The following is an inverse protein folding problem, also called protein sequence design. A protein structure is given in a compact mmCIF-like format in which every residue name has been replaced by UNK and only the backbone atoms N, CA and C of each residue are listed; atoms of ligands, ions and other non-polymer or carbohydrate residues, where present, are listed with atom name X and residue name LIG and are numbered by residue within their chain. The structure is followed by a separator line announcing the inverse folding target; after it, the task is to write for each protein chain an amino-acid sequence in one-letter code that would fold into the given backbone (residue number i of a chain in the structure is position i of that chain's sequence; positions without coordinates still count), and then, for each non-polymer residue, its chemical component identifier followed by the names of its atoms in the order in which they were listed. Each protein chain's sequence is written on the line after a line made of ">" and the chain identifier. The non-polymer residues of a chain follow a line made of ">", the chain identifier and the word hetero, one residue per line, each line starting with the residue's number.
data_IF_365919618119
#
_entry.id   IF_365919618119
#
_cell.length_a   1.000
_cell.length_b   1.000
_cell.length_c   1.000
_cell.angle_alpha   90.00
_cell.angle_beta   90.00
_cell.angle_gamma   90.00
#
_symmetry.space_group_name_H-M   'P 1'
#
loop_
_entity.id
_entity.type
_entity.pdbx_description
1 polymer ?
#
# COMPACT_ATOMS: atom_id res chain seq x y z
N UNK A 1 6.28 -11.30 13.53
CA UNK A 1 6.81 -12.05 12.28
C UNK A 1 7.52 -10.93 12.01
N UNK A 2 9.20 -11.33 11.13
CA UNK A 2 9.81 -9.94 11.11
C UNK A 2 10.24 -9.85 9.44
N UNK A 3 9.97 -9.42 8.85
CA UNK A 3 10.37 -9.41 7.00
C UNK A 3 11.42 -9.24 6.88
N UNK A 4 12.42 -9.64 5.98
CA UNK A 4 13.96 -9.04 5.62
C UNK A 4 13.67 -8.00 4.96
N UNK A 5 14.50 -7.26 4.84
CA UNK A 5 14.85 -5.61 3.93
C UNK A 5 15.92 -5.90 3.88
N UNK A 6 15.95 -5.20 2.32
CA UNK A 6 17.01 -4.80 1.66
C UNK A 6 17.28 -3.23 2.29
N UNK A 7 18.73 -2.85 3.24
CA UNK A 7 19.28 -1.64 3.67
C UNK A 7 19.60 -1.26 2.30
N UNK A 8 19.60 -1.35 1.42
CA UNK A 8 20.14 0.02 -0.13
C UNK A 8 19.12 0.33 -0.52
N UNK A 9 17.54 0.20 0.24
CA UNK A 9 16.12 0.71 -0.43
C UNK A 9 15.73 1.62 0.80
N UNK A 10 17.01 1.41 1.81
CA UNK A 10 16.49 2.75 3.17
C UNK A 10 16.42 4.20 2.90
N UNK A 11 17.23 4.50 2.14
CA UNK A 11 17.34 5.78 1.21
C UNK A 11 16.42 6.31 0.61
N UNK A 12 16.07 5.10 -0.57
CA UNK A 12 14.81 5.48 -1.30
C UNK A 12 13.36 5.50 -0.68
N UNK A 13 13.29 4.63 0.50
CA UNK A 13 11.74 4.84 0.90
C UNK A 13 12.25 5.96 1.91
N UNK A 14 12.66 6.15 2.44
CA UNK A 14 12.66 7.70 2.86
C UNK A 14 13.08 8.83 2.00
N UNK A 15 13.14 8.80 1.12
CA UNK A 15 13.02 9.83 -0.24
C UNK A 15 11.59 9.60 -0.40
N UNK A 16 10.81 8.39 -0.94
CA UNK A 16 9.61 8.43 -1.44
C UNK A 16 8.39 8.85 -0.33
N UNK A 17 9.23 8.43 0.85
CA UNK A 17 8.08 9.07 1.98
C UNK A 17 8.04 10.62 2.30
N UNK A 18 9.08 11.34 1.45
CA UNK A 18 9.09 12.78 1.62
C UNK A 18 8.50 13.36 0.03
N UNK A 19 8.00 12.48 -0.72
CA UNK A 19 7.93 12.94 -2.14
C UNK A 19 6.70 11.94 -2.58
N UNK A 20 5.83 11.85 -1.59
CA UNK A 20 4.53 11.30 -1.72
C UNK A 20 3.80 11.82 -2.77
N UNK A 21 3.29 10.95 -4.01
CA UNK A 21 1.91 11.52 -5.15
C UNK A 21 0.85 12.13 -4.45
N UNK A 22 0.26 13.50 -4.87
CA UNK A 22 -1.43 13.67 -4.36
C UNK A 22 -2.39 12.48 -3.82
N UNK A 23 -2.46 11.28 -4.66
CA UNK A 23 -2.98 10.57 -4.05
C UNK A 23 -2.82 9.81 -3.12
N UNK A 24 -1.56 8.95 -2.69
CA UNK A 24 -0.85 8.54 -1.76
C UNK A 24 -0.99 9.45 -0.29
N UNK A 25 -0.88 10.87 -0.68
CA UNK A 25 -0.88 11.50 0.38
C UNK A 25 -2.42 11.73 1.00
N UNK A 26 -4.12 11.56 -0.22
CA UNK A 26 -5.18 11.78 -0.04
C UNK A 26 -5.54 10.50 1.06
N UNK A 27 -4.89 9.51 0.43
CA UNK A 27 -5.64 8.07 0.61
C UNK A 27 -4.71 7.95 2.30
N UNK A 28 -3.57 8.69 2.17
CA UNK A 28 -2.71 8.25 3.87
C UNK A 28 -3.69 9.35 4.87
N UNK A 29 -3.66 10.46 4.53
CA UNK A 29 -4.18 11.73 5.79
C UNK A 29 -5.75 11.78 5.75
N UNK A 30 -6.53 11.51 4.73
CA UNK A 30 -7.78 11.05 5.19
C UNK A 30 -8.80 10.01 5.55
N UNK A 31 -7.72 8.95 5.43
CA UNK A 31 -8.56 7.40 5.68
C UNK A 31 -7.46 6.65 6.73
N UNK A 32 -6.09 6.31 5.96
CA UNK A 32 -5.40 5.27 6.24
C UNK A 32 -4.78 6.09 7.59
N UNK A 33 -4.14 6.94 7.87
CA UNK A 33 -3.40 7.75 9.06
C UNK A 33 -4.98 7.64 10.09
N UNK A 34 -5.93 7.15 10.15
CA UNK A 34 -6.94 7.33 11.05
C UNK A 34 -7.65 6.48 11.72
N UNK A 35 -6.63 5.20 10.83
CA UNK A 35 -6.87 3.43 11.64
C UNK A 35 -6.35 3.37 12.72
N UNK A 36 -7.12 2.30 13.89
CA UNK A 36 -6.48 2.29 15.12
C UNK A 36 -5.71 1.03 14.95
N UNK A 37 -4.65 1.13 13.94
CA UNK A 37 -3.36 0.14 14.00
C UNK A 37 -2.41 0.43 12.90
N UNK A 38 -1.23 0.25 13.16
CA UNK A 38 -0.01 1.18 12.90
C UNK A 38 -0.13 0.61 10.93
N UNK A 39 0.28 1.64 10.68
CA UNK A 39 0.61 1.31 8.92
C UNK A 39 1.57 2.49 8.80
N UNK A 40 2.73 1.68 8.10
CA UNK A 40 3.60 2.45 7.43
C UNK A 40 3.55 2.46 5.91
N UNK A 41 4.31 3.67 5.97
CA UNK A 41 4.48 4.08 4.28
C UNK A 41 5.55 4.08 4.29
N UNK A 42 5.49 3.69 2.52
CA UNK A 42 6.88 3.14 1.84
C UNK A 42 8.12 2.48 2.26
N UNK A 43 7.18 1.26 2.46
CA UNK A 43 7.79 0.10 3.86
C UNK A 43 8.51 -0.53 2.54
N UNK A 44 9.76 -1.24 3.20
CA UNK A 44 11.04 -2.14 2.74
C UNK A 44 10.44 -3.42 3.12
N UNK A 45 10.22 -4.29 2.19
CA UNK A 45 9.57 -5.61 1.95
C UNK A 45 10.57 -6.70 1.24
N UNK A 46 11.98 -7.22 1.53
CA UNK A 46 12.91 -8.05 0.94
C UNK A 46 12.99 -6.87 0.26
N UNK A 47 12.95 -7.41 -1.32
CA UNK A 47 13.34 -6.53 -2.08
C UNK A 47 12.61 -4.88 -2.60
N UNK A 48 11.28 -4.94 -2.15
CA UNK A 48 10.29 -4.28 -2.82
C UNK A 48 10.70 -3.22 -1.61
N UNK A 49 9.42 -1.87 -2.28
CA UNK A 49 9.42 -0.65 -1.42
C UNK A 49 7.59 -0.74 -2.18
N UNK A 50 7.42 -0.99 -0.45
CA UNK A 50 5.09 -0.98 -0.78
C UNK A 50 4.46 0.84 -0.63
N UNK A 51 4.02 0.67 -1.23
CA UNK A 51 3.23 2.17 -0.78
C UNK A 51 3.17 2.09 0.51
N UNK A 52 2.04 1.27 1.21
CA UNK A 52 1.40 0.79 2.37
C UNK A 52 2.05 -0.52 2.69
N UNK A 53 1.96 -0.96 3.80
CA UNK A 53 1.50 -1.86 4.59
C UNK A 53 1.41 -2.06 6.16
N UNK A 54 0.31 -2.81 6.26
CA UNK A 54 -0.28 -2.76 7.28
C UNK A 54 -0.34 -4.11 8.15
N UNK A 55 0.99 -4.35 8.78
CA UNK A 55 1.84 -5.58 9.02
C UNK A 55 0.85 -6.55 10.29
N UNK A 56 0.00 -6.01 11.34
CA UNK A 56 -1.13 -6.76 11.59
C UNK A 56 -1.83 -7.28 11.08
N UNK A 57 -2.45 -7.00 9.74
CA UNK A 57 -3.29 -7.64 8.69
C UNK A 57 -2.50 -8.15 7.70
N UNK A 58 -1.24 -8.39 7.62
CA UNK A 58 -0.79 -8.55 6.38
C UNK A 58 -1.00 -8.42 4.98
N UNK A 59 -1.13 -6.98 4.93
CA UNK A 59 -1.79 -6.30 3.88
C UNK A 59 -0.83 -5.13 3.50
N UNK A 60 -0.62 -5.58 2.01
CA UNK A 60 -0.18 -4.37 1.25
C UNK A 60 -1.16 -3.58 0.74
N UNK A 61 -1.19 -2.16 0.34
CA UNK A 61 -2.00 -1.00 -0.51
C UNK A 61 -0.82 -0.51 -1.45
N UNK A 62 -1.40 -0.96 -2.34
CA UNK A 62 -0.50 0.36 -4.05
C UNK A 62 -1.18 0.64 -4.52
N UNK A 63 -0.64 2.47 -4.64
CA UNK A 63 -2.11 3.08 -5.34
C UNK A 63 -1.01 3.33 -7.12
N UNK A 64 -1.36 2.98 -8.35
CA UNK A 64 -1.27 2.95 -9.61
C UNK A 64 -1.44 3.65 -10.40
N UNK A 65 -0.22 4.07 -10.88
CA UNK A 65 -0.23 5.54 -12.17
C UNK A 65 -0.39 4.25 -13.33
N UNK A 66 -0.41 5.37 -14.20
CA UNK A 66 -0.70 4.92 -15.82
C UNK A 66 0.46 3.97 -16.73
N UNK A 67 1.50 3.77 -15.79
CA UNK A 67 2.96 2.85 -16.48
C UNK A 67 2.60 1.68 -16.05
N UNK A 68 1.94 1.68 -14.94
CA UNK A 68 1.36 0.19 -14.59
C UNK A 68 0.47 -0.78 -15.82
N UNK A 69 0.53 -0.34 -16.48
CA UNK A 69 -0.59 -0.91 -17.71
C UNK A 69 0.06 -1.00 -18.57
N UNK A 70 1.17 -0.89 -18.60
CA UNK A 70 2.79 -1.73 -19.58
C UNK A 70 3.12 -3.30 -19.48
N UNK A 71 2.87 -3.82 -20.80
CA UNK A 71 2.66 -5.34 -20.64
C UNK A 71 4.08 -5.62 -19.77
N UNK A 72 5.51 -4.99 -19.34
CA UNK A 72 6.22 -4.74 -18.81
C UNK A 72 6.66 -4.91 -17.43
N UNK A 73 5.67 -3.66 -17.29
CA UNK A 73 5.25 -3.41 -15.81
C UNK A 73 4.60 -4.09 -15.32
N UNK A 74 3.90 -4.83 -16.10
CA UNK A 74 2.54 -5.85 -15.31
C UNK A 74 3.24 -7.22 -14.75
N UNK A 75 4.30 -7.26 -15.55
CA UNK A 75 4.78 -8.75 -15.51
C UNK A 75 6.16 -8.56 -13.85
N UNK A 76 6.51 -7.32 -13.71
CA UNK A 76 7.69 -6.91 -12.94
C UNK A 76 6.17 -7.40 -11.66
N UNK A 77 4.87 -6.37 -12.17
CA UNK A 77 4.14 -6.40 -10.44
C UNK A 77 3.73 -7.96 -10.09
N UNK A 78 3.69 -8.96 -11.23
CA UNK A 78 2.80 -10.33 -10.91
C UNK A 78 4.03 -11.01 -9.95
N UNK A 79 5.25 -10.60 -10.58
CA UNK A 79 6.35 -11.63 -10.02
C UNK A 79 6.36 -11.18 -8.54
N UNK A 80 6.53 -10.12 -8.33
CA UNK A 80 6.11 -9.01 -6.81
C UNK A 80 5.19 -9.57 -6.36
N UNK A 81 4.07 -9.72 -6.63
CA UNK A 81 2.59 -9.87 -6.25
C UNK A 81 2.99 -11.41 -5.56
N UNK A 82 3.35 -12.22 -6.33
CA UNK A 82 3.63 -13.84 -5.86
C UNK A 82 4.65 -13.88 -4.80
N UNK A 83 5.93 -13.55 -4.93
CA UNK A 83 6.65 -13.24 -3.55
C UNK A 83 6.19 -12.60 -2.26
N UNK A 84 5.30 -11.43 -2.42
CA UNK A 84 4.76 -11.21 -1.26
C UNK A 84 4.14 -12.42 -1.06
N UNK A 85 2.67 -12.87 -1.89
CA UNK A 85 1.96 -14.13 -1.42
C UNK A 85 3.00 -14.93 -0.46
N UNK A 86 3.79 -15.52 -1.37
CA UNK A 86 4.44 -16.23 -0.50
C UNK A 86 4.89 -16.07 1.41
N UNK A 87 4.59 -14.95 1.62
CA UNK A 87 5.22 -14.40 2.70
C UNK A 87 3.97 -14.46 3.33
N UNK A 88 2.79 -14.47 2.82
CA UNK A 88 1.54 -14.97 3.69
C UNK A 88 0.84 -13.19 3.28
N UNK A 89 1.25 -12.01 2.52
CA UNK A 89 0.81 -11.12 2.27
C UNK A 89 -0.47 -10.59 1.12
N UNK A 90 -1.01 -10.23 1.53
CA UNK A 90 -2.73 -9.61 0.35
C UNK A 90 -1.80 -8.37 -0.13
N UNK A 91 -2.02 -8.48 -1.57
CA UNK A 91 -2.08 -7.09 -1.93
C UNK A 91 -3.37 -6.66 -2.58
N UNK A 92 -3.35 -5.54 -2.07
CA UNK A 92 -4.45 -4.20 -2.51
C UNK A 92 -3.92 -3.44 -3.28
N UNK A 93 -4.84 -3.57 -4.82
CA UNK A 93 -4.17 -2.45 -5.91
C UNK A 93 -5.60 -1.32 -6.09
N UNK A 94 -5.25 -0.29 -6.38
CA UNK A 94 -6.08 1.10 -6.65
C UNK A 94 -5.35 2.13 -7.62
N UNK A 95 -6.09 2.49 -9.11
CA UNK A 95 -5.39 3.02 -9.78
C UNK A 95 -5.45 5.15 -8.65
N UNK A 96 -4.74 5.43 -9.75
CA UNK A 96 -4.82 6.64 -8.86
C UNK A 96 -6.34 7.35 -9.48
N UNK A 97 -6.84 6.91 -10.70
CA UNK A 97 -8.40 7.52 -10.94
C UNK A 97 -9.43 7.18 -9.81
N UNK A 98 -9.85 6.21 -9.36
CA UNK A 98 -10.37 5.43 -7.97
C UNK A 98 -10.11 6.11 -6.41
N UNK A 99 -8.83 6.47 -6.99
CA UNK A 99 -8.59 7.26 -5.61
C UNK A 99 -9.36 8.90 -5.70
N UNK A 100 -9.02 9.63 -6.71
CA UNK A 100 -9.73 10.83 -6.83
C UNK A 100 -10.83 10.82 -7.18
N UNK A 101 -11.95 9.46 -7.82
CA UNK A 101 -12.99 9.94 -8.26
C UNK A 101 -14.04 8.66 -7.29
N UNK A 102 -13.30 7.66 -6.91
CA UNK A 102 -14.50 6.75 -5.77
C UNK A 102 -13.62 6.51 -4.44
N UNK A 103 -13.46 7.64 -3.80
CA UNK A 103 -12.38 7.65 -3.30
C UNK A 103 -13.17 6.49 -1.70
N UNK A 104 -14.69 6.88 -1.07
CA UNK A 104 -15.18 6.12 -0.48
C UNK A 104 -15.67 4.50 -0.69
N UNK A 105 -15.40 4.06 -1.77
CA UNK A 105 -15.46 2.96 -2.52
C UNK A 105 -14.08 2.24 -2.27
N UNK A 106 -13.05 3.02 -2.70
CA UNK A 106 -11.76 2.75 -1.84
C UNK A 106 -11.43 1.82 -0.37
N UNK A 107 -11.82 2.95 0.20
CA UNK A 107 -11.67 3.06 1.93
C UNK A 107 -12.56 1.89 2.05
N UNK A 108 -13.96 1.83 1.82
CA UNK A 108 -14.61 0.36 1.87
C UNK A 108 -13.74 -0.65 2.03
N UNK A 109 -13.46 -0.82 0.90
CA UNK A 109 -13.11 -2.25 0.16
C UNK A 109 -11.49 -2.30 1.14
N UNK A 110 -11.00 -1.23 1.27
CA UNK A 110 -9.74 -1.52 2.35
C UNK A 110 -10.24 -1.83 3.71
N UNK A 111 -11.25 -1.63 4.63
CA UNK A 111 -11.88 -2.09 5.41
C UNK A 111 -12.46 -2.98 5.58
N UNK A 112 -12.97 -3.70 4.48
CA UNK A 112 -13.90 -4.96 3.85
C UNK A 112 -12.40 -5.84 4.22
N UNK A 113 -10.89 -5.80 3.72
CA UNK A 113 -9.78 -6.51 3.93
C UNK A 113 -9.40 -6.59 4.69
N UNK A 114 -8.73 -5.49 5.75
CA UNK A 114 -8.75 -5.96 7.22
C UNK A 114 -9.62 -5.62 7.97
N UNK A 115 -10.81 -6.58 8.03
CA UNK A 115 -11.97 -6.94 8.85
C UNK A 115 -12.45 -5.70 9.75
N UNK A 116 -12.39 -4.56 9.46
CA UNK A 116 -12.58 -3.49 10.13
C UNK A 116 -13.71 -2.71 9.69
N UNK A 117 -14.01 -1.63 10.69
CA UNK A 117 -15.03 -0.96 9.87
C UNK A 117 -15.28 1.00 10.19
N UNK A 118 -16.08 1.72 9.53
CA UNK A 118 -15.64 3.15 9.57
C UNK A 118 -16.03 3.86 11.02
N UNK A 119 -16.86 2.98 11.69
CA UNK A 119 -16.83 3.02 13.16
C UNK A 119 -15.37 3.53 14.17
N UNK A 120 -14.96 2.54 13.38
CA UNK A 120 -13.32 1.68 13.93
C UNK A 120 -11.92 3.36 14.14
N UNK A 121 -12.73 4.05 12.81
CA UNK A 121 -11.92 5.22 12.78
C UNK A 121 -11.25 6.36 13.44
N UNK A 122 -10.50 7.06 13.66
CA UNK A 122 -9.99 8.05 14.68
C UNK A 122 -10.28 8.93 14.21
N UNK A 123 -11.05 10.14 14.66
CA UNK A 123 -11.22 11.61 14.24
C UNK A 123 -9.84 12.19 14.14
#
# INVERSE_FOLDING_TARGET
>A
MIYKYNKKLIKNAQYLRNNMTKEEIHLWLDFLKKLPITVNRQKNIGNYIVDFFIASKRVVIEIDGLQHTMPENQKSDNKRDEELQKLGIKVLRYTNYEVNNSFNTVCNDILKNIEMHARDLKE
#
